data_IF_701827538200
#
_entry.id   IF_701827538200
#
_cell.length_a   1.000
_cell.length_b   1.000
_cell.length_c   1.000
_cell.angle_alpha   90.00
_cell.angle_beta   90.00
_cell.angle_gamma   90.00
#
_symmetry.space_group_name_H-M   'P 1'
#
loop_
_entity.id
_entity.type
_entity.pdbx_description
1 polymer ?
#
# COMPACT_ATOMS: atom_id res chain seq x y z
N UNK A 1 57.35 -23.66 23.63
CA UNK A 1 56.57 -23.72 24.55
C UNK A 1 54.96 -22.66 24.08
N UNK A 2 54.51 -23.84 24.66
CA UNK A 2 52.81 -23.35 24.53
C UNK A 2 52.33 -21.85 24.56
N UNK A 3 53.04 -21.41 26.00
CA UNK A 3 52.40 -20.03 26.64
C UNK A 3 53.74 -18.42 26.48
N UNK A 4 54.78 -18.95 25.92
CA UNK A 4 55.78 -18.33 25.84
C UNK A 4 57.16 -18.63 26.66
N UNK A 5 58.05 -18.21 25.91
CA UNK A 5 59.82 -18.38 26.51
C UNK A 5 59.77 -18.02 28.12
N UNK A 6 59.51 -16.76 28.31
CA UNK A 6 59.63 -15.27 29.63
C UNK A 6 58.30 -15.37 30.24
N UNK A 7 58.48 -15.27 31.50
CA UNK A 7 57.22 -14.87 32.79
C UNK A 7 56.84 -13.39 31.92
N UNK A 8 57.41 -12.38 31.16
CA UNK A 8 56.34 -11.46 30.56
C UNK A 8 55.50 -12.36 29.66
N UNK A 9 56.31 -12.69 28.79
CA UNK A 9 55.30 -13.27 27.50
C UNK A 9 53.86 -14.20 28.36
N UNK A 10 54.10 -15.04 29.37
CA UNK A 10 53.24 -15.95 29.80
C UNK A 10 52.21 -15.03 30.48
N UNK A 11 52.51 -13.77 31.41
CA UNK A 11 51.64 -13.17 31.78
C UNK A 11 50.63 -12.67 30.56
N UNK A 12 51.71 -11.92 29.85
CA UNK A 12 50.66 -11.44 28.61
C UNK A 12 49.60 -12.22 27.65
N UNK A 13 50.21 -13.67 27.75
CA UNK A 13 49.03 -14.45 27.65
C UNK A 13 48.35 -14.78 27.65
N UNK A 14 48.56 -14.57 29.50
CA UNK A 14 47.43 -14.84 30.34
C UNK A 14 46.07 -13.51 30.30
N UNK A 15 46.63 -12.19 30.19
CA UNK A 15 45.92 -11.54 30.37
C UNK A 15 44.86 -11.64 28.78
N UNK A 16 45.31 -11.72 27.85
CA UNK A 16 44.78 -12.12 26.36
C UNK A 16 43.92 -13.18 26.86
N UNK A 17 44.19 -14.09 27.10
CA UNK A 17 43.47 -15.28 26.92
C UNK A 17 42.11 -15.21 28.11
N UNK A 18 42.54 -14.54 29.30
CA UNK A 18 41.05 -14.08 30.06
C UNK A 18 40.06 -12.94 29.20
N UNK A 19 41.02 -11.78 29.07
CA UNK A 19 40.06 -11.14 27.73
C UNK A 19 39.32 -11.46 26.98
N UNK A 20 40.03 -12.69 26.03
CA UNK A 20 38.78 -13.70 25.00
C UNK A 20 37.86 -14.47 25.56
N UNK A 21 38.01 -14.82 26.88
CA UNK A 21 37.07 -15.44 27.68
C UNK A 21 35.63 -14.56 28.20
N UNK A 22 36.32 -13.16 28.28
CA UNK A 22 35.30 -12.37 28.67
C UNK A 22 34.42 -11.80 27.65
N UNK A 23 35.17 -12.35 26.88
CA UNK A 23 34.48 -11.61 24.93
C UNK A 23 33.42 -12.75 25.22
N UNK A 24 33.51 -14.02 25.10
CA UNK A 24 32.96 -15.29 24.88
C UNK A 24 31.79 -15.35 25.65
N UNK A 25 32.15 -15.42 27.32
CA UNK A 25 31.01 -15.40 27.90
C UNK A 25 30.16 -14.00 27.69
N UNK A 26 30.19 -12.55 27.17
CA UNK A 26 29.75 -11.28 27.23
C UNK A 26 28.68 -11.67 25.96
N UNK A 27 29.47 -12.34 25.07
CA UNK A 27 28.23 -12.92 23.65
C UNK A 27 27.41 -13.40 24.04
N UNK A 28 27.40 -14.78 24.51
CA UNK A 28 26.27 -15.40 25.18
C UNK A 28 24.95 -14.92 25.30
N UNK A 29 25.54 -13.88 26.62
CA UNK A 29 24.67 -13.37 27.38
C UNK A 29 23.98 -12.86 26.37
N UNK A 30 25.00 -11.59 25.58
CA UNK A 30 24.34 -10.41 24.14
C UNK A 30 23.73 -11.18 23.48
N UNK A 31 23.53 -12.33 23.07
CA UNK A 31 22.90 -13.13 22.02
C UNK A 31 21.28 -13.47 22.75
N UNK A 32 21.28 -13.78 23.88
CA UNK A 32 20.36 -13.79 24.60
C UNK A 32 19.52 -12.61 24.44
N UNK A 33 19.68 -11.11 25.09
CA UNK A 33 19.16 -9.67 25.10
C UNK A 33 18.81 -9.49 23.31
N UNK A 34 19.65 -9.96 22.76
CA UNK A 34 19.34 -9.79 21.29
C UNK A 34 18.09 -10.25 20.92
N UNK A 35 18.12 -11.72 21.15
CA UNK A 35 16.86 -12.36 20.74
C UNK A 35 15.72 -12.41 21.71
N UNK A 36 15.65 -11.83 22.67
CA UNK A 36 14.65 -11.55 23.34
C UNK A 36 14.20 -9.92 22.63
N UNK A 37 15.18 -9.07 22.50
CA UNK A 37 14.77 -7.64 21.74
C UNK A 37 13.91 -8.04 20.48
N UNK A 38 14.65 -8.83 19.61
CA UNK A 38 14.13 -9.26 18.56
C UNK A 38 12.95 -9.82 18.32
N UNK A 39 12.64 -10.83 19.26
CA UNK A 39 10.85 -11.31 19.65
C UNK A 39 10.01 -10.09 19.86
N UNK A 40 10.31 -9.30 20.39
CA UNK A 40 9.84 -8.06 20.96
C UNK A 40 9.14 -7.51 19.92
N UNK A 41 10.26 -6.57 19.12
CA UNK A 41 10.28 -6.07 17.83
C UNK A 41 9.42 -6.17 16.84
N UNK A 42 9.66 -7.59 16.56
CA UNK A 42 8.73 -8.80 15.39
C UNK A 42 7.02 -8.79 16.25
N UNK A 43 6.88 -8.69 17.75
CA UNK A 43 5.57 -8.91 17.47
C UNK A 43 4.87 -7.38 17.99
N UNK A 44 6.09 -6.19 18.32
CA UNK A 44 4.87 -5.24 18.09
C UNK A 44 4.88 -4.42 16.55
N UNK A 45 5.67 -4.78 15.51
CA UNK A 45 5.85 -4.71 14.17
C UNK A 45 5.04 -5.61 13.64
N UNK A 46 4.28 -6.85 13.63
CA UNK A 46 3.11 -7.41 13.61
C UNK A 46 1.49 -7.09 13.97
N UNK A 47 2.10 -6.28 15.52
CA UNK A 47 0.81 -6.16 16.01
C UNK A 47 0.25 -4.63 15.04
N UNK A 48 1.25 -3.49 14.74
CA UNK A 48 1.15 -2.30 13.56
C UNK A 48 0.79 -2.55 12.44
N UNK A 49 1.40 -3.43 11.87
CA UNK A 49 1.27 -4.00 10.67
C UNK A 49 -0.71 -4.85 10.29
N UNK A 50 -0.88 -5.51 11.44
CA UNK A 50 -2.64 -5.74 11.27
C UNK A 50 -3.69 -4.61 11.47
N UNK A 51 -2.96 -3.57 12.75
CA UNK A 51 -3.27 -2.33 12.54
C UNK A 51 -3.62 -1.97 11.20
N UNK A 52 -3.21 -1.48 10.25
CA UNK A 52 -2.71 -0.74 9.50
C UNK A 52 -3.53 -1.74 8.30
N UNK A 53 -3.78 -3.15 8.30
CA UNK A 53 -4.42 -4.14 7.33
C UNK A 53 -5.49 -3.73 7.68
N UNK A 54 -6.50 -3.95 8.97
CA UNK A 54 -7.49 -3.60 9.05
C UNK A 54 -7.90 -2.27 8.97
N UNK A 55 -7.27 -0.90 8.93
CA UNK A 55 -7.68 0.35 9.19
C UNK A 55 -7.85 0.44 7.23
N UNK A 56 -6.92 -0.49 6.74
CA UNK A 56 -6.74 -0.11 5.19
C UNK A 56 -8.78 -0.98 4.54
N UNK A 57 -8.74 -2.05 5.12
CA UNK A 57 -9.92 -3.05 4.67
C UNK A 57 -11.17 -2.22 5.19
N UNK A 58 -11.04 -1.72 6.44
CA UNK A 58 -12.30 -0.51 6.59
C UNK A 58 -12.79 0.29 5.68
N UNK A 59 -11.81 1.23 5.28
CA UNK A 59 -11.48 1.82 4.27
C UNK A 59 -11.80 1.57 2.76
N UNK A 60 -11.30 0.49 2.34
CA UNK A 60 -11.57 0.06 1.28
C UNK A 60 -13.13 -0.24 0.94
N UNK A 61 -13.79 -0.87 2.01
CA UNK A 61 -14.90 -0.97 2.04
C UNK A 61 -16.58 0.73 1.86
N UNK A 62 -15.74 1.69 2.43
CA UNK A 62 -16.55 3.52 2.32
C UNK A 62 -15.67 3.90 0.81
N UNK A 63 -15.00 3.38 0.34
CA UNK A 63 -14.05 3.65 -0.89
C UNK A 63 -15.07 3.20 -2.30
N UNK A 64 -14.83 1.40 -2.37
CA UNK A 64 -15.94 0.46 -3.41
C UNK A 64 -17.38 1.26 -3.33
N UNK A 65 -18.33 1.44 -2.32
CA UNK A 65 -19.31 2.13 -1.89
C UNK A 65 -19.35 3.45 -2.92
N UNK A 66 -18.81 4.12 -2.18
CA UNK A 66 -18.65 5.75 -3.20
C UNK A 66 -18.14 5.84 -4.56
N UNK A 67 -17.17 4.58 -4.89
CA UNK A 67 -17.00 4.91 -6.49
C UNK A 67 -18.00 4.16 -6.66
N UNK A 68 -18.78 2.77 -7.01
CA UNK A 68 -19.82 2.70 -7.57
C UNK A 68 -21.04 3.22 -7.61
N UNK A 69 -21.24 4.21 -6.72
CA UNK A 69 -22.20 5.37 -6.88
C UNK A 69 -21.72 6.30 -7.74
N UNK A 70 -20.86 6.67 -7.74
CA UNK A 70 -19.66 7.72 -8.66
C UNK A 70 -20.23 6.82 -10.29
N UNK A 71 -19.82 6.23 -10.39
CA UNK A 71 -19.83 4.71 -11.83
C UNK A 71 -21.26 4.97 -11.81
N UNK A 72 -22.11 4.50 -10.92
CA UNK A 72 -23.79 4.67 -11.71
C UNK A 72 -24.19 6.34 -12.19
N UNK A 73 -23.69 6.88 -11.05
CA UNK A 73 -24.22 8.60 -11.75
C UNK A 73 -23.60 9.18 -13.22
N UNK A 74 -22.78 7.92 -13.74
CA UNK A 74 -22.11 8.17 -14.78
C UNK A 74 -22.87 7.59 -16.05
N UNK A 75 -23.94 6.85 -15.69
CA UNK A 75 -24.77 5.88 -16.53
C UNK A 75 -23.47 4.22 -16.54
N UNK A 76 -22.80 3.55 -15.50
CA UNK A 76 -22.10 2.67 -15.76
C UNK A 76 -22.45 2.06 -14.65
N UNK A 77 -24.17 1.59 -15.48
CA UNK A 77 -24.62 0.68 -13.91
C UNK A 77 -24.17 -0.58 -13.99
N UNK A 78 -23.44 -0.88 -14.91
CA UNK A 78 -23.21 -2.74 -15.44
C UNK A 78 -21.56 -3.11 -14.37
N UNK A 79 -21.23 -1.73 -14.37
CA UNK A 79 -19.65 -2.07 -12.97
C UNK A 79 -19.55 -2.14 -12.17
N UNK A 80 -18.91 -3.70 -12.22
CA UNK A 80 -18.23 -4.05 -10.68
C UNK A 80 -16.71 -3.63 -10.45
N UNK A 81 -16.76 -3.36 -9.24
CA UNK A 81 -15.37 -2.70 -8.18
C UNK A 81 -15.19 -3.17 -7.06
N UNK A 82 -13.85 -3.73 -6.85
CA UNK A 82 -13.32 -4.04 -5.96
C UNK A 82 -11.95 -4.04 -5.20
N UNK A 83 -12.11 -4.00 -4.06
CA UNK A 83 -10.91 -3.47 -3.62
C UNK A 83 -10.23 -5.05 -2.88
N UNK A 84 -8.92 -5.62 -3.53
CA UNK A 84 -8.65 -7.00 -3.23
C UNK A 84 -7.26 -6.56 -1.88
N UNK A 85 -7.36 -7.73 -1.27
CA UNK A 85 -6.11 -7.48 -0.70
C UNK A 85 -5.41 -9.11 -0.61
N UNK A 86 -4.30 -9.11 -1.17
CA UNK A 86 -3.12 -10.14 -0.82
C UNK A 86 -2.11 -9.94 0.39
N UNK A 87 -1.96 -10.71 1.50
CA UNK A 87 -1.33 -10.67 2.53
C UNK A 87 0.62 -11.21 2.14
N UNK A 88 1.25 -10.62 2.53
CA UNK A 88 2.73 -11.24 2.05
C UNK A 88 3.54 -10.75 3.32
N UNK A 89 4.53 -11.43 3.13
CA UNK A 89 5.92 -10.78 4.65
C UNK A 89 5.53 -9.44 4.80
N UNK A 90 5.72 -8.87 6.06
CA UNK A 90 5.55 -7.69 6.73
C UNK A 90 6.88 -6.95 5.65
N UNK A 91 6.70 -5.72 5.72
CA UNK A 91 7.86 -4.55 4.77
C UNK A 91 7.36 -3.24 5.59
N UNK A 92 8.11 -2.28 4.85
CA UNK A 92 7.62 -1.05 5.18
C UNK A 92 6.55 -0.13 4.52
N UNK A 93 5.76 -1.23 3.67
CA UNK A 93 4.25 -0.67 3.79
C UNK A 93 3.13 -1.46 4.20
N UNK A 94 4.02 -2.25 5.24
CA UNK A 94 2.82 -3.06 6.05
C UNK A 94 2.69 -4.97 5.50
N UNK A 95 1.66 -5.03 5.74
CA UNK A 95 1.52 -6.98 4.87
C UNK A 95 0.52 -7.06 4.03
N UNK A 96 -0.21 -6.09 3.40
CA UNK A 96 -1.33 -5.83 2.11
C UNK A 96 -0.68 -5.73 1.24
N UNK A 97 -0.68 -6.39 -0.24
CA UNK A 97 -0.54 -5.72 -1.28
C UNK A 97 -2.34 -5.40 -1.91
N UNK A 98 -2.21 -3.94 -2.04
CA UNK A 98 -3.75 -3.59 -2.52
C UNK A 98 -3.21 -3.22 -3.57
N UNK A 99 -5.09 -4.28 -4.63
CA UNK A 99 -5.13 -4.09 -5.65
C UNK A 99 -6.67 -3.80 -6.18
N UNK A 100 -6.92 -2.22 -7.07
CA UNK A 100 -8.51 -2.16 -7.54
C UNK A 100 -8.58 -3.02 -8.95
N UNK A 101 -9.87 -4.00 -9.04
CA UNK A 101 -10.28 -4.85 -9.54
C UNK A 101 -11.40 -4.32 -10.02
N UNK A 102 -11.75 -4.47 -11.32
CA UNK A 102 -13.05 -3.80 -11.87
C UNK A 102 -13.38 -4.86 -12.89
N UNK A 103 -14.84 -5.02 -13.51
CA UNK A 103 -15.13 -5.10 -14.73
C UNK A 103 -16.11 -4.31 -15.55
N UNK A 104 -16.04 -4.06 -16.43
CA UNK A 104 -16.95 -2.83 -17.06
C UNK A 104 -18.39 -3.34 -17.93
N UNK A 105 -18.34 -4.89 -17.78
CA UNK A 105 -19.56 -5.92 -18.04
C UNK A 105 -20.47 -6.73 -16.89
N UNK A 106 -21.40 -7.11 -17.36
CA UNK A 106 -21.71 -7.78 -15.90
C UNK A 106 -21.64 -9.45 -16.60
N UNK A 107 -20.99 -9.95 -15.92
CA UNK A 107 -20.66 -11.42 -16.03
C UNK A 107 -18.95 -11.86 -16.92
N UNK A 108 -18.16 -10.70 -16.74
CA UNK A 108 -17.14 -11.03 -16.90
C UNK A 108 -16.46 -10.83 -15.67
N UNK A 109 -15.17 -11.27 -15.31
CA UNK A 109 -14.64 -11.56 -14.48
C UNK A 109 -13.49 -9.94 -14.19
N UNK A 110 -13.62 -9.90 -12.48
CA UNK A 110 -12.82 -8.59 -12.10
C UNK A 110 -11.51 -8.60 -12.82
N UNK A 111 -11.09 -7.83 -13.27
CA UNK A 111 -9.60 -7.77 -13.53
C UNK A 111 -8.84 -5.97 -13.16
N UNK A 112 -7.83 -5.97 -12.74
CA UNK A 112 -6.95 -4.99 -12.64
C UNK A 112 -7.42 -3.74 -13.42
N UNK A 113 -7.56 -2.66 -12.96
CA UNK A 113 -7.79 -1.60 -13.76
C UNK A 113 -7.16 -1.19 -15.44
N UNK A 114 -6.01 -1.52 -14.74
CA UNK A 114 -4.88 -1.33 -16.41
C UNK A 114 -5.34 -2.08 -17.14
N UNK A 115 -5.96 -3.34 -16.60
CA UNK A 115 -6.62 -4.38 -18.10
C UNK A 115 -7.45 -3.61 -18.61
N UNK A 116 -8.75 -2.77 -18.44
CA UNK A 116 -9.69 -2.51 -18.97
C UNK A 116 -9.20 -2.08 -20.63
N UNK A 117 -10.02 -2.16 -21.46
CA UNK A 117 -9.41 -2.37 -23.08
C UNK A 117 -10.41 -0.79 -23.25
N UNK A 118 -11.45 0.02 -22.91
CA UNK A 118 -11.62 1.02 -23.62
C UNK A 118 -11.22 2.35 -22.87
N UNK A 119 -10.58 2.95 -23.77
CA UNK A 119 -9.90 4.16 -23.11
C UNK A 119 -11.28 5.44 -22.80
N UNK A 120 -12.44 5.19 -23.59
CA UNK A 120 -13.68 5.89 -23.09
C UNK A 120 -14.02 5.79 -22.26
N UNK A 121 -14.21 4.14 -21.64
CA UNK A 121 -14.52 3.45 -19.91
C UNK A 121 -13.41 4.11 -19.19
N UNK A 122 -12.17 3.75 -19.27
CA UNK A 122 -11.25 3.56 -18.76
C UNK A 122 -11.10 5.81 -17.90
N UNK A 123 -11.22 6.40 -18.81
CA UNK A 123 -11.50 7.75 -18.52
C UNK A 123 -12.38 7.94 -17.32
N UNK A 124 -13.99 7.55 -18.02
CA UNK A 124 -14.91 7.70 -16.99
C UNK A 124 -14.73 7.39 -15.78
N UNK A 125 -14.02 5.76 -15.60
CA UNK A 125 -13.92 5.38 -14.22
C UNK A 125 -12.62 6.39 -13.42
N UNK A 126 -11.89 7.01 -14.49
CA UNK A 126 -10.46 7.65 -13.49
C UNK A 126 -11.40 9.40 -13.34
N UNK A 127 -12.28 9.60 -14.13
CA UNK A 127 -13.30 10.65 -13.56
C UNK A 127 -13.87 10.22 -12.11
N UNK A 128 -14.58 9.00 -11.90
CA UNK A 128 -14.88 8.57 -10.53
C UNK A 128 -14.33 8.69 -9.47
N UNK A 129 -13.11 8.13 -9.96
CA UNK A 129 -12.13 7.49 -8.96
C UNK A 129 -11.82 9.06 -8.15
N UNK A 130 -11.43 10.03 -9.18
CA UNK A 130 -10.66 11.64 -9.11
C UNK A 130 -11.62 12.60 -8.16
N UNK A 131 -13.26 12.45 -8.77
CA UNK A 131 -14.23 12.47 -7.63
C UNK A 131 -14.37 12.25 -6.33
N UNK A 132 -14.24 10.92 -6.09
CA UNK A 132 -14.22 10.71 -5.00
C UNK A 132 -13.04 11.22 -4.21
N UNK A 133 -11.78 10.86 -4.59
CA UNK A 133 -10.65 11.27 -3.84
C UNK A 133 -10.34 12.91 -3.59
N UNK A 134 -10.97 13.47 -4.54
CA UNK A 134 -11.00 14.77 -4.56
C UNK A 134 -10.54 15.60 -3.50
N UNK A 135 -10.82 15.24 -2.28
CA UNK A 135 -10.45 15.95 -0.77
C UNK A 135 -8.94 15.83 -0.27
N UNK A 136 -8.27 14.20 -0.68
CA UNK A 136 -7.34 13.45 -0.06
C UNK A 136 -6.54 14.33 -1.41
N UNK A 137 -6.88 14.24 -2.84
CA UNK A 137 -5.47 14.86 -3.78
C UNK A 137 -5.07 15.85 -4.08
N UNK A 138 -4.02 16.36 -3.81
CA UNK A 138 -2.83 17.64 -3.49
C UNK A 138 -2.89 17.88 -5.00
N UNK A 139 -3.47 17.23 -6.18
CA UNK A 139 -2.79 17.51 -7.50
C UNK A 139 -4.28 18.96 -7.94
N UNK A 140 -3.26 19.76 -8.18
CA UNK A 140 -4.54 21.41 -8.80
C UNK A 140 -4.70 20.99 -10.14
N UNK A 141 -4.25 20.89 -11.23
CA UNK A 141 -4.43 20.41 -12.39
C UNK A 141 -5.11 18.88 -13.20
N UNK A 142 -5.74 18.88 -13.67
CA UNK A 142 -6.55 17.56 -14.01
C UNK A 142 -6.80 17.77 -15.69
N UNK A 143 -6.31 16.26 -16.73
CA UNK A 143 -6.88 16.41 -17.76
C UNK A 143 -7.05 15.40 -18.12
N UNK A 144 -8.51 15.20 -18.51
CA UNK A 144 -9.30 14.44 -19.08
C UNK A 144 -9.26 14.49 -20.29
N UNK A 145 -8.92 12.96 -20.91
CA UNK A 145 -8.43 12.99 -22.41
C UNK A 145 -9.95 11.76 -23.22
N UNK A 146 -10.73 11.87 -23.80
CA UNK A 146 -11.74 11.17 -24.46
C UNK A 146 -12.64 10.32 -23.36
N UNK A 147 -13.27 11.57 -22.19
CA UNK A 147 -14.40 11.15 -21.25
C UNK A 147 -15.76 10.96 -21.41
N UNK A 148 -15.58 11.57 -22.88
CA UNK A 148 -17.30 11.69 -23.34
C UNK A 148 -16.93 10.68 -24.95
N UNK A 149 -16.23 10.46 -24.99
CA UNK A 149 -16.08 9.06 -26.46
C UNK A 149 -17.47 8.36 -25.79
N UNK A 150 -17.74 7.87 -26.90
CA UNK A 150 -18.68 6.70 -26.90
C UNK A 150 -20.03 6.96 -25.73
N UNK A 151 -20.18 8.34 -25.37
CA UNK A 151 -21.75 8.72 -24.44
C UNK A 151 -22.51 9.74 -25.41
N UNK A 152 -23.47 9.42 -24.84
CA UNK A 152 -24.46 10.52 -25.52
C UNK A 152 -25.47 11.22 -24.61
N UNK A 153 -26.39 12.26 -25.07
CA UNK A 153 -27.85 12.44 -24.14
C UNK A 153 -27.11 12.59 -22.99
N UNK A 154 -27.62 12.00 -21.86
CA UNK A 154 -28.00 11.71 -20.38
C UNK A 154 -26.88 11.82 -19.84
N UNK A 155 -25.71 10.78 -20.45
CA UNK A 155 -24.53 10.36 -20.12
C UNK A 155 -23.44 11.86 -19.93
N UNK A 156 -23.71 11.87 -21.40
CA UNK A 156 -22.75 13.54 -21.43
C UNK A 156 -22.69 14.29 -20.71
N UNK A 157 -23.77 14.84 -20.53
CA UNK A 157 -24.33 15.50 -19.45
C UNK A 157 -24.21 15.41 -18.03
N UNK A 158 -23.76 14.10 -17.62
CA UNK A 158 -23.74 13.77 -16.21
C UNK A 158 -22.16 13.97 -15.90
N UNK A 159 -21.51 13.73 -17.35
CA UNK A 159 -19.98 13.84 -17.27
C UNK A 159 -19.44 14.88 -17.08
N UNK A 160 -20.13 15.67 -17.66
CA UNK A 160 -20.11 17.07 -17.62
C UNK A 160 -20.74 18.14 -16.25
N UNK A 161 -21.47 17.29 -15.99
CA UNK A 161 -21.95 17.73 -14.26
C UNK A 161 -20.77 17.21 -13.13
N UNK A 162 -20.24 16.40 -13.24
CA UNK A 162 -19.00 16.03 -12.96
C UNK A 162 -17.50 16.16 -12.88
N UNK A 163 -17.45 16.79 -13.92
CA UNK A 163 -16.38 18.17 -14.30
C UNK A 163 -16.57 19.26 -14.06
N UNK A 164 -17.63 19.55 -14.04
CA UNK A 164 -17.92 20.84 -13.64
C UNK A 164 -18.20 21.00 -11.94
N UNK A 165 -18.52 20.42 -11.27
CA UNK A 165 -18.08 19.83 -9.59
C UNK A 165 -16.47 20.09 -9.24
N UNK A 166 -15.70 19.74 -10.23
CA UNK A 166 -14.31 19.30 -9.91
C UNK A 166 -13.53 20.66 -9.98
N UNK A 167 -13.84 21.05 -10.89
CA UNK A 167 -13.64 22.56 -11.50
C UNK A 167 -14.08 23.68 -10.48
N UNK A 168 -14.62 23.51 -9.55
CA UNK A 168 -14.96 24.89 -8.68
C UNK A 168 -13.77 24.23 -7.79
N UNK A 169 -12.41 23.78 -7.51
CA UNK A 169 -11.45 23.36 -6.15
C UNK A 169 -10.50 22.63 -7.27
N UNK A 170 -10.47 23.21 -8.89
CA UNK A 170 -9.18 22.32 -9.60
C UNK A 170 -9.29 22.88 -10.91
N UNK A 171 -8.37 23.18 -11.39
CA UNK A 171 -8.32 23.40 -13.00
C UNK A 171 -8.66 22.08 -14.02
N UNK A 172 -9.51 22.16 -14.53
CA UNK A 172 -9.89 20.72 -14.99
C UNK A 172 -9.96 21.34 -16.55
N UNK A 173 -8.68 20.47 -17.53
CA UNK A 173 -8.92 20.50 -18.68
C UNK A 173 -9.28 19.17 -19.35
#
# INVERSE_FOLDING_TARGET
KKYGATVGEMLDFLERSKKELDEIEYADDRIVQLQGTLAKQEKEMLAAARTLSDARKAAAKVLEERILRELRELDMNKVRFSIDFTEHEPDATGIDTVRFLMSANAGEDLKPIHKIASGGELARIMLALKNVLAEQDHVMTMVFDEVDTGVSGRAAQRVAEKMAKLSRRRQVL
#
